data_IF_833858619722
#
_entry.id   IF_833858619722
#
_cell.length_a   1.000
_cell.length_b   1.000
_cell.length_c   1.000
_cell.angle_alpha   90.00
_cell.angle_beta   90.00
_cell.angle_gamma   90.00
#
_symmetry.space_group_name_H-M   'P 1'
#
loop_
_entity.id
_entity.type
_entity.pdbx_description
1 polymer ?
#
# COMPACT_ATOMS: atom_id res chain seq x y z
N UNK A 1 -15.76 11.35 -2.11
CA UNK A 1 -15.11 10.69 -1.08
C UNK A 1 -15.27 8.70 -0.92
N UNK A 2 -13.93 8.12 -0.93
CA UNK A 2 -14.35 6.54 -1.12
C UNK A 2 -14.69 5.87 0.28
N UNK A 3 -15.42 5.18 0.61
CA UNK A 3 -15.93 4.86 1.60
C UNK A 3 -14.98 3.25 2.04
N UNK A 4 -14.28 3.04 2.74
CA UNK A 4 -14.09 1.93 3.61
C UNK A 4 -14.68 1.43 4.90
N UNK A 5 -14.72 0.11 4.81
CA UNK A 5 -15.58 -0.54 6.21
C UNK A 5 -14.28 -1.07 6.57
N UNK A 6 -14.26 -0.76 7.89
CA UNK A 6 -14.00 -2.35 8.47
C UNK A 6 -13.81 -3.70 8.61
N UNK A 7 -15.28 -3.74 8.76
CA UNK A 7 -16.14 -4.84 8.86
C UNK A 7 -16.27 -5.91 7.51
N UNK A 8 -15.43 -5.64 6.36
CA UNK A 8 -15.27 -6.01 5.31
C UNK A 8 -13.89 -6.02 4.66
N UNK A 9 -14.12 -7.18 3.64
CA UNK A 9 -12.63 -6.95 2.78
C UNK A 9 -12.94 -5.56 2.11
N UNK A 10 -11.52 -4.55 1.99
CA UNK A 10 -11.05 -3.83 1.02
C UNK A 10 -10.50 -4.40 -0.09
N UNK A 11 -11.41 -4.39 -1.46
CA UNK A 11 -10.21 -4.09 -2.60
C UNK A 11 -9.87 -3.09 -3.14
N UNK A 12 -8.69 -3.28 -3.57
CA UNK A 12 -7.23 -2.36 -4.66
C UNK A 12 -7.30 -3.38 -5.97
N UNK A 13 -7.43 -2.45 -7.09
CA UNK A 13 -7.29 -2.92 -8.09
C UNK A 13 -5.79 -2.39 -8.25
N UNK A 14 -4.46 -3.03 -8.73
CA UNK A 14 -3.90 -2.40 -9.39
C UNK A 14 -3.85 -2.48 -11.19
N UNK A 15 -4.19 -0.61 -11.61
CA UNK A 15 -4.23 -0.67 -12.78
C UNK A 15 -2.43 -0.95 -13.55
N UNK A 16 -2.26 -2.46 -14.50
CA UNK A 16 -1.57 -2.37 -14.96
C UNK A 16 -0.84 -4.21 -14.39
N UNK A 17 0.74 -3.99 -14.41
CA UNK A 17 1.62 -5.61 -13.72
C UNK A 17 0.93 -5.62 -12.15
N UNK A 18 0.60 -6.81 -11.94
CA UNK A 18 0.88 -7.11 -10.44
C UNK A 18 2.75 -6.83 -9.75
N UNK A 19 2.54 -6.77 -8.50
CA UNK A 19 3.93 -6.24 -8.04
C UNK A 19 5.03 -7.95 -8.71
N UNK A 20 6.00 -7.44 -8.41
CA UNK A 20 7.35 -8.07 -8.88
C UNK A 20 7.95 -8.81 -7.45
N UNK A 21 8.77 -9.57 -8.16
CA UNK A 21 9.27 -10.08 -6.42
C UNK A 21 10.27 -9.25 -5.96
N UNK A 22 10.85 -7.97 -6.60
CA UNK A 22 11.52 -6.83 -6.15
C UNK A 22 10.65 -5.52 -5.33
N UNK A 23 9.57 -6.01 -5.41
CA UNK A 23 8.91 -4.81 -5.31
C UNK A 23 7.72 -4.87 -3.99
N UNK A 24 7.23 -3.53 -3.28
CA UNK A 24 6.44 -3.45 -2.50
C UNK A 24 5.88 -2.75 -2.69
N UNK A 25 4.25 -2.24 -2.06
CA UNK A 25 3.15 -1.60 -2.02
C UNK A 25 2.84 -1.24 -0.48
N UNK A 26 3.34 -0.12 -0.31
CA UNK A 26 3.17 0.99 1.20
C UNK A 26 1.39 1.63 0.83
N UNK A 27 0.48 0.95 1.53
CA UNK A 27 -0.60 1.61 1.67
C UNK A 27 -0.89 2.54 3.28
N UNK A 28 -0.51 4.19 3.19
CA UNK A 28 -0.20 4.74 4.65
C UNK A 28 -1.92 4.89 4.90
N UNK A 29 -2.27 4.55 5.58
CA UNK A 29 -4.07 5.16 6.10
C UNK A 29 -3.83 6.34 6.88
N UNK A 30 -4.30 7.67 7.04
CA UNK A 30 -4.29 8.62 8.18
C UNK A 30 -5.50 8.74 8.34
N UNK A 31 -5.84 8.93 9.82
CA UNK A 31 -6.93 9.82 10.39
C UNK A 31 -7.34 10.54 10.49
N UNK A 32 -7.93 11.76 11.02
CA UNK A 32 -8.60 13.16 10.85
C UNK A 32 -7.69 13.41 12.10
N UNK A 33 -7.01 12.91 12.89
CA UNK A 33 -6.23 13.21 13.91
C UNK A 33 -4.60 13.09 13.20
N UNK A 34 -4.25 12.64 12.31
CA UNK A 34 -3.25 12.64 11.76
C UNK A 34 -2.15 11.19 11.93
N UNK A 35 -3.27 10.51 12.80
CA UNK A 35 -2.32 9.32 12.88
C UNK A 35 -2.32 8.39 11.55
N UNK A 36 -1.05 8.03 11.36
CA UNK A 36 -0.79 6.70 10.35
C UNK A 36 -1.00 5.33 10.59
N UNK A 37 -1.17 4.63 9.90
CA UNK A 37 -1.35 3.50 9.95
C UNK A 37 -1.03 2.30 8.24
N UNK A 38 -0.02 2.10 8.73
CA UNK A 38 0.97 1.56 7.09
C UNK A 38 0.47 -0.15 7.41
N UNK A 39 0.11 -0.17 6.48
CA UNK A 39 0.29 -1.80 5.64
C UNK A 39 0.97 -2.10 4.49
N UNK A 40 1.56 -3.14 4.46
CA UNK A 40 3.44 -3.32 3.50
C UNK A 40 2.48 -4.36 2.49
N UNK A 41 2.62 -4.49 1.50
CA UNK A 41 2.41 -5.61 0.44
C UNK A 41 3.66 -5.78 -0.03
N UNK A 42 3.95 -7.21 -0.18
CA UNK A 42 5.71 -7.79 -0.87
C UNK A 42 5.01 -8.46 -2.09
N UNK A 43 5.66 -8.06 -3.18
CA UNK A 43 5.56 -9.14 -4.09
C UNK A 43 6.17 -10.32 -4.28
N UNK A 44 6.60 -11.29 -5.03
CA UNK A 44 5.38 -11.15 -5.87
C UNK A 44 4.02 -11.21 -5.83
N UNK A 45 3.13 -10.72 -6.55
CA UNK A 45 1.79 -10.89 -6.35
C UNK A 45 0.99 -12.08 -7.30
N UNK A 46 -0.25 -12.81 -7.37
CA UNK A 46 -0.48 -13.65 -8.15
C UNK A 46 -1.38 -12.96 -9.31
N UNK A 47 -1.89 -11.21 -8.74
CA UNK A 47 -2.54 -10.71 -9.22
C UNK A 47 -2.81 -9.22 -9.06
N UNK A 48 -3.14 -8.32 -9.98
CA UNK A 48 -3.95 -7.31 -10.00
C UNK A 48 -4.67 -6.83 -8.65
N UNK A 49 -5.08 -7.73 -7.83
CA UNK A 49 -6.32 -7.16 -7.43
C UNK A 49 -5.83 -7.57 -5.68
N UNK A 50 -6.06 -6.49 -4.77
CA UNK A 50 -4.86 -7.08 -3.77
C UNK A 50 -6.79 -6.87 -2.84
N UNK A 51 -6.66 -7.78 -1.66
CA UNK A 51 -7.61 -7.53 -0.42
C UNK A 51 -6.97 -7.22 0.70
N UNK A 52 -7.39 -6.36 1.31
CA UNK A 52 -7.29 -5.80 2.47
C UNK A 52 -7.96 -6.71 3.86
N UNK A 53 -7.59 -7.39 4.54
CA UNK A 53 -8.55 -8.18 5.33
C UNK A 53 -9.10 -6.82 6.65
N UNK A 54 -10.45 -7.57 7.56
CA UNK A 54 -10.84 -6.63 8.12
C UNK A 54 -10.09 -6.84 9.75
N UNK A 55 -8.67 -7.78 10.08
CA UNK A 55 -8.17 -7.27 10.19
C UNK A 55 -6.77 -6.80 10.73
N UNK A 56 -6.33 -6.16 8.90
CA UNK A 56 -5.71 -5.21 8.77
C UNK A 56 -6.35 -3.90 9.08
N UNK A 57 -7.50 -3.54 8.72
CA UNK A 57 -8.05 -2.53 8.58
C UNK A 57 -8.94 -2.15 10.59
N UNK A 58 -8.45 -3.00 11.07
CA UNK A 58 -9.14 -3.27 12.68
C UNK A 58 -8.40 -1.55 13.39
N UNK A 59 -7.21 -1.37 13.37
CA UNK A 59 -6.49 -0.63 13.90
C UNK A 59 -7.11 0.81 13.16
N UNK A 60 -7.70 1.04 12.48
CA UNK A 60 -8.04 2.01 11.82
C UNK A 60 -8.99 3.04 12.39
N UNK A 61 -9.28 4.33 12.71
CA UNK A 61 -9.99 5.10 13.67
C UNK A 61 -11.20 5.54 12.47
N UNK A 62 -12.42 5.48 12.86
CA UNK A 62 -13.63 5.25 12.10
C UNK A 62 -13.78 6.98 12.01
N UNK A 63 -14.00 7.67 11.17
CA UNK A 63 -14.64 8.96 10.31
C UNK A 63 -13.57 9.65 9.10
N UNK A 64 -12.93 10.72 8.92
CA UNK A 64 -12.78 10.90 7.80
C UNK A 64 -11.21 10.84 8.25
N UNK A 65 -10.18 10.53 6.71
CA UNK A 65 -9.43 10.08 6.81
C UNK A 65 -8.19 10.04 5.40
N UNK A 66 -7.05 10.16 4.67
CA UNK A 66 -6.38 9.84 3.79
C UNK A 66 -5.71 8.38 3.47
N UNK A 67 -5.92 8.01 2.40
CA UNK A 67 -5.02 6.74 2.24
C UNK A 67 -4.08 7.22 0.75
N UNK A 68 -2.62 7.12 0.94
CA UNK A 68 -1.49 7.43 0.23
C UNK A 68 -0.73 6.04 0.05
N UNK A 69 -0.21 5.90 -1.38
CA UNK A 69 0.43 4.98 -1.51
C UNK A 69 2.06 5.35 -2.32
N UNK A 70 2.79 4.34 -2.10
CA UNK A 70 4.36 4.31 -2.50
C UNK A 70 4.42 3.13 -2.93
N UNK A 71 4.71 3.03 -4.19
CA UNK A 71 5.51 2.02 -4.66
C UNK A 71 6.83 1.45 -4.58
N UNK A 72 7.26 0.80 -4.11
CA UNK A 72 9.16 0.68 -4.24
C UNK A 72 9.58 -0.57 -4.48
N UNK A 73 10.73 -0.50 -5.48
CA UNK A 73 11.66 -1.38 -6.03
C UNK A 73 12.64 -1.06 -5.71
N UNK A 74 13.30 -2.79 -5.42
CA UNK A 74 14.30 -2.43 -4.73
C UNK A 74 15.25 -3.50 -5.55
N UNK A 75 16.51 -3.42 -6.06
CA UNK A 75 17.61 -4.02 -6.91
C UNK A 75 18.34 -4.06 -6.66
N UNK A 76 19.49 -5.16 -6.42
CA UNK A 76 20.81 -5.43 -5.75
C UNK A 76 21.49 -5.84 -7.30
N UNK A 77 22.54 -5.18 -7.95
CA UNK A 77 23.00 -5.54 -9.27
C UNK A 77 24.27 -6.00 -8.33
N UNK A 78 24.99 -7.11 -8.54
CA UNK A 78 26.46 -7.44 -8.51
C UNK A 78 27.49 -7.75 -9.49
N UNK A 79 28.27 -6.64 -9.88
CA UNK A 79 29.20 -6.71 -11.23
C UNK A 79 30.97 -6.35 -10.99
N UNK A 80 31.59 -7.71 -11.01
CA UNK A 80 32.75 -8.05 -10.77
C UNK A 80 32.90 -7.64 -9.20
N UNK A 81 33.57 -6.75 -8.91
CA UNK A 81 33.98 -6.39 -7.47
C UNK A 81 32.76 -5.21 -6.82
N UNK A 82 31.58 -4.78 -7.42
CA UNK A 82 31.20 -3.60 -7.01
C UNK A 82 29.55 -4.40 -6.99
N UNK A 83 29.07 -4.21 -5.77
CA UNK A 83 27.40 -4.46 -5.57
C UNK A 83 26.76 -2.67 -5.43
N UNK A 84 25.90 -3.06 -6.07
CA UNK A 84 25.03 -1.49 -6.44
C UNK A 84 23.52 -1.64 -5.70
N UNK A 85 23.45 -1.32 -5.15
CA UNK A 85 21.89 -1.21 -4.46
C UNK A 85 20.94 0.10 -5.19
N UNK A 86 19.42 -0.41 -6.13
CA UNK A 86 19.47 0.94 -6.81
C UNK A 86 17.68 0.68 -5.99
N UNK A 87 17.02 1.43 -5.57
CA UNK A 87 15.92 1.46 -5.01
C UNK A 87 14.97 2.73 -5.42
N UNK A 88 13.89 2.25 -6.11
CA UNK A 88 13.15 3.30 -7.25
C UNK A 88 11.52 3.74 -6.43
N UNK A 89 11.43 4.57 -6.11
CA UNK A 89 9.94 4.97 -5.69
C UNK A 89 8.73 5.46 -6.03
N UNK A 90 7.77 5.39 -6.40
CA UNK A 90 6.70 5.94 -7.49
C UNK A 90 5.36 6.01 -6.28
N UNK A 91 5.60 7.72 -5.95
CA UNK A 91 4.50 8.07 -5.38
C UNK A 91 3.17 8.73 -6.54
N UNK A 92 1.84 7.93 -5.12
CA UNK A 92 0.46 8.65 -5.98
C UNK A 92 0.43 9.95 -4.84
N UNK A 93 -0.79 10.55 -6.00
CA UNK A 93 -1.81 11.71 -4.53
C UNK A 93 -2.30 11.05 -3.84
N UNK A 94 -2.92 11.91 -2.92
CA UNK A 94 -3.27 11.11 -1.25
C UNK A 94 -4.78 11.58 -1.57
N UNK A 95 -5.64 10.21 -1.52
CA UNK A 95 -7.16 9.97 -1.66
C UNK A 95 -8.01 10.06 -0.37
N UNK A 96 -8.82 11.24 0.02
CA UNK A 96 -9.91 11.18 0.73
C UNK A 96 -10.78 10.60 0.94
N UNK A 97 -10.60 9.53 2.30
CA UNK A 97 -11.57 8.06 2.73
C UNK A 97 -12.45 8.59 3.68
N UNK A 98 -13.84 8.03 3.50
CA UNK A 98 -14.40 8.17 4.91
C UNK A 98 -14.02 6.76 5.22
N UNK A 99 -14.03 6.54 6.97
CA UNK A 99 -13.75 4.92 6.81
C UNK A 99 -14.90 4.33 8.42
N UNK A 100 -15.58 3.52 8.15
CA UNK A 100 -17.16 3.43 8.86
C UNK A 100 -16.44 2.27 9.12
N UNK A 101 -17.09 1.45 10.58
CA UNK A 101 -17.21 0.37 10.93
C UNK A 101 -17.22 -1.11 9.96
#
# INVERSE_FOLDING_TARGET
>A
DTTLSKSAPYRIRLNGMPLQAEESLVLLFSDGAGKAWPVTLLGPLDGPDIVLTPEQLAPLAVGRGQLYLVKKQRKEIEEGLYSVLLVVEYYTKSQDLVIVD
#
